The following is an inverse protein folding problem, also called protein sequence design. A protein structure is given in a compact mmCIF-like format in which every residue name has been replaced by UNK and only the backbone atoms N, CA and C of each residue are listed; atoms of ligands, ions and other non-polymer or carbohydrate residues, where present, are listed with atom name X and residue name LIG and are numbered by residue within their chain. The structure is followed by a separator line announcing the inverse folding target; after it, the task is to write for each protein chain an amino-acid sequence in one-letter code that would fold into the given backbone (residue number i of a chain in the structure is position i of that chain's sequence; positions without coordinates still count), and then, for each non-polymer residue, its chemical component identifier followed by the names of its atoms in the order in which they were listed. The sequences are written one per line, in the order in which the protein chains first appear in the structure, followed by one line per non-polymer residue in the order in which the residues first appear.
data_IF_229425135171
#
_entry.id   IF_229425135171
#
_cell.length_a   1.000
_cell.length_b   1.000
_cell.length_c   1.000
_cell.angle_alpha   90.00
_cell.angle_beta   90.00
_cell.angle_gamma   90.00
#
_symmetry.space_group_name_H-M   'P 1'
#
loop_
_entity.id
_entity.type
_entity.pdbx_description
1 polymer ?
#
# COMPACT_ATOMS: atom_id res chain seq x y z
N UNK A 1 -13.37 8.38 17.81
CA UNK A 1 -12.58 9.23 17.56
C UNK A 1 -11.80 8.47 16.42
N UNK A 2 -12.25 9.10 15.31
CA UNK A 2 -11.97 8.97 13.88
C UNK A 2 -10.26 9.15 13.52
N UNK A 3 -9.67 8.32 14.19
CA UNK A 3 -7.93 8.80 13.77
C UNK A 3 -7.55 9.07 12.44
N UNK A 4 -6.75 10.42 12.16
CA UNK A 4 -7.09 11.00 10.87
C UNK A 4 -5.83 9.97 10.41
N UNK A 5 -5.85 8.97 9.05
CA UNK A 5 -5.45 8.29 8.17
C UNK A 5 -4.45 9.25 7.74
N UNK A 6 -3.05 8.36 7.74
CA UNK A 6 -1.76 9.25 7.25
C UNK A 6 -1.39 8.35 6.48
N UNK A 7 -1.35 8.89 5.09
CA UNK A 7 -1.01 8.32 4.09
C UNK A 7 0.64 8.74 3.49
N UNK A 8 1.25 7.97 3.45
CA UNK A 8 2.41 8.01 2.65
C UNK A 8 3.06 7.12 1.76
N UNK A 9 3.33 7.97 1.02
CA UNK A 9 3.70 7.80 -0.68
C UNK A 9 5.41 7.34 -0.80
N UNK A 10 6.15 6.11 -0.82
CA UNK A 10 7.01 5.76 -1.03
C UNK A 10 7.22 5.14 -2.15
N UNK A 11 6.74 5.77 -3.72
CA UNK A 11 6.87 4.67 -4.38
C UNK A 11 8.43 4.83 -5.45
N UNK A 12 9.50 5.72 -4.31
CA UNK A 12 10.31 5.29 -4.93
C UNK A 12 11.36 4.33 -4.63
N UNK A 13 10.67 3.91 -3.32
CA UNK A 13 11.43 2.55 -2.85
C UNK A 13 11.11 1.34 -3.27
N UNK A 14 12.06 1.29 -4.83
CA UNK A 14 12.30 0.48 -5.41
C UNK A 14 12.82 -1.04 -5.16
N UNK A 15 13.48 -0.89 -3.90
CA UNK A 15 14.06 -2.21 -3.23
C UNK A 15 13.68 -2.66 -1.60
N UNK A 16 13.68 -3.52 -1.68
CA UNK A 16 13.23 -4.33 0.08
C UNK A 16 14.26 -3.26 1.52
N UNK A 17 14.82 -2.99 1.00
CA UNK A 17 15.32 -1.74 2.06
C UNK A 17 14.59 -0.73 2.53
N UNK A 18 14.13 0.15 1.39
CA UNK A 18 13.52 1.33 1.12
C UNK A 18 12.28 0.91 2.08
N UNK A 19 11.40 0.10 1.66
CA UNK A 19 10.47 -0.75 1.91
C UNK A 19 10.27 -0.70 3.79
N UNK A 20 11.63 -1.69 3.98
CA UNK A 20 11.99 -1.77 5.25
C UNK A 20 11.91 -0.42 6.15
N UNK A 21 12.64 0.45 5.72
CA UNK A 21 12.63 2.19 6.60
C UNK A 21 11.53 2.43 6.95
N UNK A 22 10.55 2.64 6.05
CA UNK A 22 8.55 3.10 5.64
C UNK A 22 8.18 2.30 6.62
N UNK A 23 8.37 0.53 6.93
CA UNK A 23 7.56 -0.23 7.73
C UNK A 23 8.09 0.08 9.31
N UNK A 24 9.51 0.54 9.31
CA UNK A 24 9.90 0.49 10.71
C UNK A 24 9.77 1.67 11.71
N UNK A 25 9.57 3.08 10.31
CA UNK A 25 8.95 3.93 11.20
C UNK A 25 7.53 4.03 11.52
N UNK A 26 6.53 3.44 11.17
CA UNK A 26 5.31 3.25 11.08
C UNK A 26 4.69 1.97 12.23
N UNK A 27 3.51 1.84 12.68
CA UNK A 27 2.68 0.77 13.16
C UNK A 27 1.19 0.82 12.52
N UNK A 28 0.93 -0.54 12.58
CA UNK A 28 -0.79 -0.40 12.04
C UNK A 28 -0.54 0.46 10.58
N UNK A 29 0.11 -0.49 9.91
CA UNK A 29 0.54 -0.41 8.46
C UNK A 29 -0.81 -1.07 7.69
N UNK A 30 -1.50 0.21 6.83
CA UNK A 30 -2.10 -0.68 5.81
C UNK A 30 -1.32 -0.50 4.64
N UNK A 31 -0.74 -1.70 3.48
CA UNK A 31 0.64 -1.94 3.13
C UNK A 31 -0.04 -2.25 1.69
N UNK A 32 0.20 -1.41 0.62
CA UNK A 32 0.02 -1.52 -0.52
C UNK A 32 1.51 -1.83 -1.27
N UNK A 33 1.60 -2.90 -1.51
CA UNK A 33 2.73 -3.77 -2.61
C UNK A 33 2.55 -4.35 -3.88
N UNK A 34 3.76 -4.63 -4.47
CA UNK A 34 3.79 -5.26 -5.11
C UNK A 34 4.49 -4.69 -6.87
N UNK A 35 4.46 -5.54 -8.00
CA UNK A 35 5.07 -4.77 -9.07
C UNK A 35 5.60 -6.54 -9.59
N UNK A 36 6.49 -6.14 -10.55
CA UNK A 36 7.53 -6.77 -11.38
C UNK A 36 8.13 -7.42 -10.08
N UNK A 37 8.42 -9.02 -9.65
CA UNK A 37 9.26 -9.45 -9.32
C UNK A 37 10.35 -9.50 -8.97
N UNK A 38 11.25 -9.25 -8.09
CA UNK A 38 12.73 -9.11 -8.03
C UNK A 38 13.51 -10.29 -7.30
N UNK A 39 14.88 -10.84 -7.65
CA UNK A 39 15.35 -11.44 -6.59
C UNK A 39 15.36 -10.93 -5.09
N UNK A 40 14.99 -12.09 -4.28
CA UNK A 40 15.01 -12.01 -3.17
C UNK A 40 13.20 -11.35 -2.47
N UNK A 41 12.72 -11.15 -2.98
CA UNK A 41 11.14 -10.48 -2.96
C UNK A 41 10.94 -9.63 -1.24
N UNK A 42 10.36 -9.93 -0.38
CA UNK A 42 9.91 -8.91 0.73
C UNK A 42 10.26 -9.84 1.59
N UNK A 43 10.76 -11.03 1.72
CA UNK A 43 11.08 -12.17 2.68
C UNK A 43 11.82 -11.54 3.67
N UNK A 44 13.12 -11.07 3.68
CA UNK A 44 13.62 -9.61 4.44
C UNK A 44 12.99 -8.57 5.63
N UNK A 45 11.54 -9.00 4.59
CA UNK A 45 10.87 -8.07 5.98
C UNK A 45 9.88 -8.46 6.76
N UNK A 46 10.16 -10.15 6.33
CA UNK A 46 9.48 -10.73 7.48
C UNK A 46 9.34 -10.72 9.31
N UNK A 47 10.16 -10.16 9.61
CA UNK A 47 10.48 -9.52 10.88
C UNK A 47 9.02 -8.07 11.41
N UNK A 48 8.87 -7.46 10.33
CA UNK A 48 7.97 -6.43 10.24
C UNK A 48 6.82 -6.72 10.23
N UNK A 49 6.34 -7.81 9.47
CA UNK A 49 5.24 -8.26 9.09
C UNK A 49 4.13 -7.89 10.25
N UNK A 50 4.10 -8.22 11.45
CA UNK A 50 3.20 -8.15 12.67
C UNK A 50 3.00 -6.75 12.80
N UNK A 51 3.66 -5.74 12.12
CA UNK A 51 3.13 -3.98 12.15
C UNK A 51 2.02 -3.74 11.03
N UNK A 52 2.20 -5.11 10.10
CA UNK A 52 1.00 -4.33 9.18
C UNK A 52 -0.29 -5.25 9.41
N UNK A 53 -1.12 -4.44 9.38
CA UNK A 53 -2.53 -4.11 10.00
C UNK A 53 -3.17 -5.66 8.42
N UNK A 54 -2.95 -4.87 7.12
CA UNK A 54 -3.36 -5.98 6.11
C UNK A 54 -2.34 -5.39 4.74
N UNK A 55 -2.19 -6.37 4.07
CA UNK A 55 -1.79 -5.79 2.69
C UNK A 55 -2.49 -5.77 1.54
N UNK A 56 -2.11 -5.04 0.67
CA UNK A 56 -2.80 -5.22 -0.55
C UNK A 56 -1.62 -5.33 -1.90
N UNK A 57 -2.36 -6.11 -2.34
CA UNK A 57 -1.26 -6.75 -3.69
C UNK A 57 -1.37 -6.36 -5.03
N UNK A 58 -0.50 -5.79 -5.60
CA UNK A 58 -0.87 -5.52 -6.91
C UNK A 58 0.37 -6.26 -7.66
N UNK A 59 0.11 -6.25 -9.03
CA UNK A 59 0.90 -6.88 -10.34
C UNK A 59 1.49 -8.52 -10.38
N UNK A 60 2.52 -8.76 -11.18
CA UNK A 60 2.84 -9.88 -11.40
C UNK A 60 3.27 -10.59 -9.95
N UNK A 61 3.83 -9.88 -9.24
CA UNK A 61 4.57 -10.46 -7.91
C UNK A 61 3.50 -10.41 -6.53
N UNK A 62 2.18 -10.49 -7.02
CA UNK A 62 1.28 -10.22 -5.85
C UNK A 62 1.57 -11.92 -5.43
N UNK A 63 1.07 -12.70 -6.45
CA UNK A 63 1.11 -14.41 -5.87
C UNK A 63 1.67 -14.53 -4.89
N UNK A 64 3.52 -14.10 -5.43
CA UNK A 64 4.57 -14.47 -4.37
C UNK A 64 4.93 -13.65 -2.77
N UNK A 65 4.14 -12.40 -3.06
CA UNK A 65 4.52 -11.85 -1.94
C UNK A 65 2.99 -12.00 -0.99
N UNK A 66 2.07 -12.87 -1.82
CA UNK A 66 0.63 -13.24 -0.79
C UNK A 66 1.86 -14.34 -0.18
N UNK A 67 2.37 -15.67 -0.70
CA UNK A 67 2.57 -16.63 -0.47
C UNK A 67 3.59 -15.95 0.79
N UNK A 68 4.80 -15.35 0.56
CA UNK A 68 5.42 -14.94 1.55
C UNK A 68 5.07 -14.07 2.88
N UNK A 69 3.73 -13.52 2.55
CA UNK A 69 3.20 -12.61 3.55
C UNK A 69 2.75 -14.09 4.64
N UNK A 70 2.46 -14.95 4.64
CA UNK A 70 1.82 -16.13 5.30
C UNK A 70 0.75 -16.16 5.70
N UNK A 71 0.44 -15.85 7.25
CA UNK A 71 -0.87 -15.63 7.86
C UNK A 71 -1.27 -13.86 7.91
N UNK A 72 -0.54 -13.04 7.75
CA UNK A 72 -0.48 -11.60 8.08
C UNK A 72 -2.17 -11.37 6.64
N UNK A 73 -3.21 -10.74 7.42
CA UNK A 73 -4.05 -10.41 6.21
C UNK A 73 -3.64 -9.46 5.08
N UNK A 74 -4.16 -9.78 4.09
CA UNK A 74 -3.87 -9.77 2.88
C UNK A 74 -4.94 -9.99 1.53
N UNK A 75 -5.33 -8.83 0.59
CA UNK A 75 -5.65 -9.09 -0.44
C UNK A 75 -5.25 -8.98 -1.96
N UNK A 76 -5.23 -9.43 -2.59
CA UNK A 76 -4.84 -9.14 -4.10
C UNK A 76 -5.79 -8.77 -5.30
N UNK A 77 -5.30 -7.09 -5.25
CA UNK A 77 -6.03 -6.23 -5.73
C UNK A 77 -6.17 -6.45 -6.96
N UNK A 78 -4.92 -6.81 -8.01
CA UNK A 78 -4.80 -6.36 -9.02
C UNK A 78 -4.12 -5.17 -9.35
N UNK A 79 -5.07 -4.20 -9.08
CA UNK A 79 -4.58 -2.51 -9.95
C UNK A 79 -4.36 -1.57 -8.70
N UNK A 80 -3.88 -0.28 -8.80
CA UNK A 80 -3.90 0.41 -7.89
C UNK A 80 -4.83 0.67 -7.08
N UNK A 81 -5.73 1.40 -8.23
CA UNK A 81 -7.31 2.09 -7.37
C UNK A 81 -7.63 1.10 -6.41
N UNK A 82 -8.12 -0.30 -7.09
CA UNK A 82 -8.34 -1.24 -6.16
C UNK A 82 -7.74 -1.53 -4.80
N UNK A 83 -6.44 -1.02 -4.83
CA UNK A 83 -6.00 -1.33 -3.75
C UNK A 83 -5.75 0.13 -2.55
N UNK A 84 -5.92 0.94 -3.36
CA UNK A 84 -5.63 2.53 -2.99
C UNK A 84 -7.38 2.47 -2.13
N UNK A 85 -8.28 2.11 -3.00
CA UNK A 85 -10.12 2.54 -2.30
C UNK A 85 -9.73 1.49 -1.34
N UNK A 86 -9.98 -0.10 -1.30
CA UNK A 86 -9.75 -1.20 0.04
C UNK A 86 -8.52 -0.62 1.03
N UNK A 87 -7.48 -0.17 0.82
CA UNK A 87 -6.55 0.35 2.54
C UNK A 87 -7.01 1.45 3.01
N UNK A 88 -8.11 2.68 2.14
CA UNK A 88 -8.08 3.66 2.55
C UNK A 88 -9.31 3.20 3.83
N UNK A 89 -10.29 2.57 2.86
CA UNK A 89 -11.54 2.30 3.68
C UNK A 89 -11.38 1.74 4.38
N UNK A 90 -10.27 0.71 4.93
CA UNK A 90 -10.04 -0.45 5.92
C UNK A 90 -9.39 0.81 7.32
N UNK A 91 -8.84 1.37 6.67
CA UNK A 91 -7.88 2.18 7.27
C UNK A 91 -9.33 3.82 8.45
N UNK A 92 -10.10 3.72 7.81
CA UNK A 92 -10.82 4.62 8.29
C UNK A 92 -11.60 4.19 8.73
N UNK A 93 -12.07 2.77 8.62
CA UNK A 93 -13.16 1.53 9.11
C UNK A 93 -12.19 1.22 10.58
N UNK A 94 -11.02 1.16 10.68
CA UNK A 94 -10.32 0.46 11.61
C UNK A 94 -10.11 1.29 12.82
N UNK A 95 -10.57 0.25 14.00
CA UNK A 95 -9.95 0.89 15.62
C UNK A 95 -8.53 1.20 16.14
N UNK A 96 -7.37 1.22 14.64
CA UNK A 96 -6.45 1.75 14.85
C UNK A 96 -6.78 3.43 15.21
N UNK A 97 -5.56 3.79 16.03
CA UNK A 97 -5.25 5.36 16.80
C UNK A 97 -4.29 5.78 15.48
N UNK A 98 -3.63 5.61 15.15
CA UNK A 98 -3.23 6.15 13.67
C UNK A 98 -2.83 5.45 12.55
N UNK A 99 -3.80 4.93 11.83
CA UNK A 99 -3.36 3.92 11.01
C UNK A 99 -2.88 4.79 9.44
N UNK A 100 -2.33 3.66 9.24
CA UNK A 100 -1.27 4.63 7.68
C UNK A 100 -1.15 3.48 7.02
N UNK A 101 -1.87 3.97 5.53
CA UNK A 101 -1.64 3.61 4.41
C UNK A 101 -0.62 3.91 3.86
N UNK A 102 0.22 2.75 3.53
CA UNK A 102 1.52 3.15 3.09
C UNK A 102 2.18 2.35 1.06
N UNK A 103 2.38 3.50 0.33
CA UNK A 103 2.62 2.52 -0.87
C UNK A 103 4.19 2.42 -0.83
N UNK A 104 4.65 0.86 -0.89
CA UNK A 104 5.81 0.94 -1.01
C UNK A 104 5.93 0.11 -1.85
N UNK A 105 5.93 -0.15 -3.09
CA UNK A 105 5.81 -1.00 -4.35
C UNK A 105 6.79 -2.32 -3.74
N UNK A 106 8.63 -1.82 -3.15
CA UNK A 106 9.51 -3.08 -2.98
C UNK A 106 10.06 -3.65 -4.48
N UNK A 107 9.35 -3.13 -5.25
CA UNK A 107 10.13 -3.39 -6.93
C UNK A 107 9.75 -2.88 -7.62
N UNK A 108 10.88 -2.66 -8.98
CA UNK A 108 10.50 -1.75 -10.31
C UNK A 108 9.72 -1.55 -10.82
N UNK A 109 9.51 -0.34 -11.19
CA UNK A 109 8.33 -0.23 -12.29
C UNK A 109 7.23 -1.41 -12.70
N UNK A 110 5.96 -0.95 -12.46
CA UNK A 110 5.12 -1.72 -13.08
C UNK A 110 5.04 -1.69 -14.79
N UNK A 111 4.86 -2.82 -15.08
CA UNK A 111 3.97 -2.76 -16.58
C UNK A 111 3.18 -2.13 -16.78
N UNK A 112 2.04 -1.47 -16.38
CA UNK A 112 0.66 -0.21 -16.15
C UNK A 112 1.52 0.80 -16.23
N UNK A 113 2.44 1.45 -15.86
CA UNK A 113 2.74 3.02 -15.85
C UNK A 113 4.44 3.28 -16.34
N UNK A 114 4.70 4.14 -17.39
CA UNK A 114 6.03 4.07 -17.63
C UNK A 114 7.10 4.67 -16.63
N UNK A 115 6.64 4.75 -15.48
CA UNK A 115 7.58 5.47 -14.21
C UNK A 115 6.71 5.20 -13.04
N UNK A 116 7.92 5.41 -12.18
CA UNK A 116 7.03 5.60 -10.69
C UNK A 116 6.72 7.43 -9.92
N UNK A 117 7.19 8.30 -11.03
CA UNK A 117 6.33 9.39 -10.94
C UNK A 117 4.78 9.22 -11.51
N UNK A 118 4.59 8.32 -12.26
CA UNK A 118 2.98 8.55 -12.77
C UNK A 118 2.17 7.46 -11.62
N UNK A 119 2.95 6.57 -11.37
CA UNK A 119 2.45 5.82 -10.18
C UNK A 119 1.77 6.61 -8.71
N UNK A 120 2.66 7.22 -8.64
CA UNK A 120 2.78 8.00 -7.15
C UNK A 120 1.88 9.85 -7.08
N UNK A 121 1.72 9.79 -8.62
CA UNK A 121 0.61 11.35 -9.26
C UNK A 121 -0.72 10.27 -8.58
N UNK A 122 -0.89 8.65 -9.50
CA UNK A 122 -2.11 8.15 -9.57
C UNK A 122 -2.18 7.75 -8.28
N UNK A 123 -1.29 7.60 -7.56
CA UNK A 123 -1.85 7.33 -6.08
C UNK A 123 -2.70 8.39 -5.22
N UNK A 124 -1.56 9.84 -4.90
CA UNK A 124 -2.21 10.93 -5.15
C UNK A 124 -3.79 11.32 -5.32
N UNK A 125 -3.79 11.57 -6.58
CA UNK A 125 -5.06 11.54 -7.09
C UNK A 125 -5.98 10.01 -6.50
N UNK A 126 -6.16 9.47 -6.48
CA UNK A 126 -7.17 8.59 -6.17
C UNK A 126 -7.35 8.76 -4.26
N UNK A 127 -6.25 9.30 -3.76
CA UNK A 127 -6.66 9.83 -2.47
C UNK A 127 -6.99 10.98 -2.15
N UNK A 128 -6.53 12.03 -3.04
CA UNK A 128 -7.38 13.33 -3.08
C UNK A 128 -9.10 13.09 -3.71
N UNK A 129 -9.17 12.12 -4.67
CA UNK A 129 -10.81 11.74 -4.89
C UNK A 129 -11.42 11.37 -3.80
N UNK A 130 -10.39 10.25 -3.46
CA UNK A 130 -11.19 9.33 -1.45
C UNK A 130 -11.90 11.03 -0.53
N UNK A 131 -10.94 11.49 -0.69
CA UNK A 131 -10.84 12.90 0.08
C UNK A 131 -12.04 13.96 -0.03
N UNK A 132 -11.72 13.96 -0.83
CA UNK A 132 -12.96 15.21 -1.44
C UNK A 132 -14.78 14.66 -1.38
N UNK A 133 -14.98 13.27 -1.01
CA UNK A 133 -16.27 12.97 -0.56
C UNK A 133 -16.91 12.83 -1.67
N UNK A 134 -18.33 12.24 -1.68
CA UNK A 134 -18.91 12.65 -2.59
C UNK A 134 -19.16 14.23 -2.85
N UNK A 135 -18.97 14.91 -3.74
CA UNK A 135 -19.56 15.99 -4.02
C UNK A 135 -20.96 16.26 -3.74
N UNK A 136 -21.16 16.63 -2.64
CA UNK A 136 -23.21 16.97 -2.17
C UNK A 136 -23.74 18.05 -3.42
N UNK A 137 -24.31 17.58 -3.96
CA UNK A 137 -24.79 18.27 -5.06
C UNK A 137 -25.91 18.96 -4.30
N UNK A 138 -25.92 20.03 -3.79
CA UNK A 138 -27.04 20.56 -3.26
C UNK A 138 -28.27 20.74 -4.04
N UNK A 139 -29.04 20.30 -3.88
CA UNK A 139 -30.85 20.03 -4.51
C UNK A 139 -31.54 21.61 -3.83
#
# INVERSE_FOLDING_TARGET
CSGRVRFVNDSKATNADAAERALRCFSDIFWIAGGRPKEGGIQSLAPLFPRIRKAYLIGEAAEDFARTLGDVPKHICGTLETAVTKAVHDAQTSHAMAPVVLLSPACASFDQFRNYEERGNAFRALIANLQAGPMREAS
#
